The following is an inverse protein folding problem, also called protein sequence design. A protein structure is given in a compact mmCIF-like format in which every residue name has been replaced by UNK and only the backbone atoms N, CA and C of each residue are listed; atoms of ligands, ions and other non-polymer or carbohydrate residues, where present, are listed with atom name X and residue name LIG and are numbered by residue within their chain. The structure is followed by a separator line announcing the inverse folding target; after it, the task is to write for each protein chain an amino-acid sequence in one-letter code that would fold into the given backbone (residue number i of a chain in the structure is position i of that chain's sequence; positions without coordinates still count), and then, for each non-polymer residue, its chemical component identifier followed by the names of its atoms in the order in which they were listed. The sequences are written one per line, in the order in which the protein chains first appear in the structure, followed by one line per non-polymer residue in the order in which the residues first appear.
data_IF_652648425469
#
_entry.id   IF_652648425469
#
_cell.length_a   1.000
_cell.length_b   1.000
_cell.length_c   1.000
_cell.angle_alpha   90.00
_cell.angle_beta   90.00
_cell.angle_gamma   90.00
#
_symmetry.space_group_name_H-M   'P 1'
#
loop_
_entity.id
_entity.type
_entity.pdbx_description
1 polymer ?
#
# COMPACT_ATOMS: atom_id res chain seq x y z
N UNK A 1 17.83 11.23 4.83
CA UNK A 1 16.97 10.95 5.29
C UNK A 1 15.62 11.55 4.26
N UNK A 2 15.10 11.20 3.40
CA UNK A 2 14.17 11.73 2.93
C UNK A 2 12.60 12.03 3.58
N UNK A 3 12.21 13.38 3.53
CA UNK A 3 11.49 13.71 4.62
C UNK A 3 10.12 12.37 4.10
N UNK A 4 9.32 11.95 5.32
CA UNK A 4 8.16 11.75 4.73
C UNK A 4 6.95 12.81 4.76
N UNK A 5 6.75 12.76 3.35
CA UNK A 5 5.71 13.77 3.85
C UNK A 5 4.80 13.16 4.23
N UNK A 6 4.24 13.79 5.37
CA UNK A 6 3.60 13.63 6.74
C UNK A 6 1.76 13.89 6.20
N UNK A 7 1.55 14.38 4.70
CA UNK A 7 0.78 15.11 4.26
C UNK A 7 -0.59 14.63 3.70
N UNK A 8 -0.48 13.52 4.11
CA UNK A 8 -1.83 12.33 3.59
C UNK A 8 -2.26 11.46 4.17
N UNK A 9 -2.05 11.50 5.54
CA UNK A 9 -2.68 10.52 6.69
C UNK A 9 -3.89 10.84 6.94
N UNK A 10 -4.86 10.75 6.09
CA UNK A 10 -6.33 10.55 6.32
C UNK A 10 -7.55 11.73 5.72
N UNK A 11 -6.98 12.98 5.25
CA UNK A 11 -7.97 13.89 5.03
C UNK A 11 -8.52 13.60 3.22
N UNK A 12 -8.00 13.11 2.96
CA UNK A 12 -8.39 12.08 1.34
C UNK A 12 -9.58 11.59 0.69
N UNK A 13 -9.88 10.44 1.95
CA UNK A 13 -10.63 9.65 2.21
C UNK A 13 -12.23 10.40 1.48
N UNK A 14 -12.30 11.00 2.00
CA UNK A 14 -13.62 11.78 1.46
C UNK A 14 -13.86 13.07 0.32
N UNK A 15 -12.69 13.08 -1.10
CA UNK A 15 -13.26 13.96 -1.70
C UNK A 15 -14.76 14.01 -1.92
N UNK A 16 -14.72 15.25 -1.87
CA UNK A 16 -16.18 16.11 -2.42
C UNK A 16 -16.09 16.70 -3.90
N UNK A 17 -15.36 16.49 -4.58
CA UNK A 17 -15.26 15.78 -6.29
C UNK A 17 -14.72 14.96 -6.87
N UNK A 18 -14.72 14.83 -8.40
CA UNK A 18 -13.98 14.38 -8.81
C UNK A 18 -12.59 13.83 -9.21
N UNK A 19 -12.17 15.47 -9.34
CA UNK A 19 -10.59 15.78 -9.04
C UNK A 19 -10.34 15.10 -7.81
N UNK A 20 -10.88 15.69 -6.68
CA UNK A 20 -10.42 14.71 -5.60
C UNK A 20 -9.79 13.90 -5.44
N UNK A 21 -10.98 13.10 -6.24
CA UNK A 21 -11.05 11.43 -5.48
C UNK A 21 -10.23 11.09 -6.91
N UNK A 22 -9.57 11.40 -8.02
CA UNK A 22 -8.45 11.20 -8.51
C UNK A 22 -6.95 11.59 -8.26
N UNK A 23 -7.24 12.62 -7.49
CA UNK A 23 -5.79 12.46 -6.98
C UNK A 23 -5.78 11.78 -5.40
N UNK A 24 -6.58 11.36 -4.88
CA UNK A 24 -6.41 10.15 -3.87
C UNK A 24 -6.29 8.93 -4.25
N UNK A 25 -7.03 8.84 -5.54
CA UNK A 25 -6.33 7.57 -6.20
C UNK A 25 -4.95 7.21 -6.51
N UNK A 26 -4.60 8.50 -7.16
CA UNK A 26 -3.51 8.33 -7.27
C UNK A 26 -2.31 8.66 -6.72
N UNK A 27 -2.43 8.68 -5.38
CA UNK A 27 -1.47 8.86 -3.81
C UNK A 27 -1.81 7.21 -3.61
N UNK A 28 -2.98 6.41 -3.60
CA UNK A 28 -2.89 5.35 -3.49
C UNK A 28 -2.36 4.47 -4.24
N UNK A 29 -2.47 4.31 -5.76
CA UNK A 29 -1.66 4.05 -7.06
C UNK A 29 0.10 3.70 -6.25
N UNK A 30 0.54 5.37 -5.90
CA UNK A 30 1.66 5.87 -6.27
C UNK A 30 2.70 4.74 -4.83
N UNK A 31 1.66 4.98 -3.50
CA UNK A 31 1.84 4.10 -2.53
C UNK A 31 2.31 2.75 -2.61
N UNK A 32 1.00 2.10 -3.22
CA UNK A 32 1.01 0.72 -3.56
C UNK A 32 2.10 0.48 -4.46
N UNK A 33 2.63 1.03 -5.61
CA UNK A 33 3.80 0.85 -6.40
C UNK A 33 5.27 0.73 -5.55
N UNK A 34 5.28 1.93 -4.84
CA UNK A 34 6.27 1.82 -3.98
C UNK A 34 6.73 0.79 -2.97
N UNK A 35 5.80 0.32 -2.23
CA UNK A 35 5.68 -0.52 -1.59
C UNK A 35 6.34 -2.05 -2.46
N UNK A 36 5.05 -2.55 -3.82
CA UNK A 36 6.05 -3.53 -4.19
C UNK A 36 7.13 -3.12 -4.96
N UNK A 37 7.91 -2.22 -5.85
CA UNK A 37 9.23 -1.86 -5.58
C UNK A 37 10.13 -2.05 -4.47
N UNK A 38 10.09 -2.07 -3.54
CA UNK A 38 10.41 -2.03 -2.63
C UNK A 38 10.59 -3.97 -2.51
N UNK A 39 9.84 -4.65 -2.37
CA UNK A 39 9.32 -6.03 -2.49
C UNK A 39 9.76 -6.92 -3.60
N UNK A 40 9.83 -6.48 -4.68
CA UNK A 40 10.96 -6.86 -5.94
C UNK A 40 12.49 -6.28 -5.83
N UNK A 41 12.76 -5.67 -4.53
CA UNK A 41 14.52 -5.15 -4.78
C UNK A 41 14.74 -6.05 -3.36
N UNK A 42 14.14 -6.97 -3.09
CA UNK A 42 14.44 -7.52 -1.39
C UNK A 42 15.11 -8.97 -2.30
N UNK A 43 15.73 -9.90 -1.80
CA UNK A 43 16.50 -11.32 -1.84
C UNK A 43 15.34 -12.39 -2.00
N UNK A 44 15.18 -12.98 -3.19
CA UNK A 44 14.43 -14.18 -2.99
C UNK A 44 13.93 -14.72 -1.25
N UNK A 45 12.57 -15.24 -1.55
CA UNK A 45 11.77 -15.66 -0.40
C UNK A 45 11.72 -14.42 0.56
N UNK A 46 12.53 -13.15 0.46
CA UNK A 46 11.84 -12.12 1.69
C UNK A 46 10.68 -11.61 1.58
N UNK A 47 9.89 -12.15 0.94
CA UNK A 47 8.30 -11.62 1.08
C UNK A 47 7.62 -12.56 1.42
N UNK A 48 8.53 -14.08 2.32
CA UNK A 48 7.61 -15.51 2.61
C UNK A 48 8.10 -14.55 4.06
N UNK A 49 9.05 -13.73 4.55
CA UNK A 49 9.57 -13.93 6.03
C UNK A 49 8.16 -13.21 6.80
N UNK A 50 8.19 -13.72 7.85
CA UNK A 50 7.31 -13.05 9.27
C UNK A 50 7.84 -12.11 9.91
N UNK A 51 7.68 -11.22 10.57
CA UNK A 51 8.95 -9.95 11.24
C UNK A 51 7.87 -10.18 12.56
N UNK A 52 8.24 -9.92 13.82
CA UNK A 52 7.68 -10.09 15.05
C UNK A 52 6.49 -11.30 15.13
N UNK A 53 6.39 -11.77 14.36
CA UNK A 53 5.14 -12.96 14.25
C UNK A 53 4.04 -12.66 13.67
N UNK A 54 4.29 -11.34 13.03
CA UNK A 54 2.96 -10.79 12.48
C UNK A 54 3.29 -11.33 11.26
N UNK A 55 2.17 -11.49 10.29
CA UNK A 55 2.14 -11.99 8.61
C UNK A 55 2.93 -11.28 7.61
N UNK A 56 3.78 -12.46 6.95
CA UNK A 56 4.76 -11.84 5.68
C UNK A 56 3.69 -11.22 4.87
N UNK A 57 4.79 -10.25 4.26
CA UNK A 57 3.75 -9.54 2.87
C UNK A 57 3.52 -10.27 1.94
N UNK A 58 3.48 -11.15 1.71
CA UNK A 58 2.62 -12.08 0.45
C UNK A 58 1.55 -12.60 1.51
N UNK A 59 1.33 -12.79 2.59
CA UNK A 59 -0.25 -12.90 3.15
C UNK A 59 -0.66 -11.87 3.43
N UNK A 60 0.06 -10.57 3.61
CA UNK A 60 -0.89 -9.49 3.75
C UNK A 60 -1.44 -9.10 2.40
N UNK A 61 -0.54 -8.93 1.24
CA UNK A 61 -1.06 -8.77 0.26
C UNK A 61 -2.55 -9.92 -0.62
N UNK A 62 -2.05 -11.14 -0.45
CA UNK A 62 -3.23 -11.73 -0.53
C UNK A 62 -4.27 -11.81 0.20
N UNK A 63 -4.53 -11.33 2.10
CA UNK A 63 -5.28 -10.82 2.21
C UNK A 63 -6.30 -9.50 1.91
N UNK A 64 -5.62 -8.25 1.57
CA UNK A 64 -5.74 -7.66 1.21
C UNK A 64 -7.16 -7.29 -0.42
N UNK A 65 -5.88 -8.46 -1.51
CA UNK A 65 -6.80 -8.91 -2.17
C UNK A 65 -8.24 -9.88 -2.20
N UNK A 66 -8.29 -10.65 -1.30
CA UNK A 66 -9.51 -11.74 -1.06
C UNK A 66 -10.66 -10.10 -0.52
N UNK A 67 -9.99 -9.24 0.44
CA UNK A 67 -10.77 -8.40 1.33
C UNK A 67 -11.57 -7.33 0.53
N UNK A 68 -10.72 -7.06 -0.59
CA UNK A 68 -10.75 -5.81 -1.71
C UNK A 68 -11.65 -6.25 -3.19
N UNK A 69 -11.65 -7.77 -3.08
CA UNK A 69 -12.39 -8.33 -4.59
C UNK A 69 -13.87 -9.01 -4.00
N UNK A 70 -14.75 -8.93 -5.27
CA UNK A 70 -15.89 -9.37 -4.50
C UNK A 70 -16.38 -11.02 -4.28
N UNK A 71 -17.33 -10.65 -3.56
CA UNK A 71 -17.65 -11.53 -2.91
C UNK A 71 -18.58 -12.85 -3.81
#
# INVERSE_FOLDING_TARGET
MPALSAGACGTQRRAEDAEGLRGAWGAVDGSWRQATDRASALPDGAVDVSVEGEWCFSQTLRHLVFATGPG
#
